data_IF_442653461114
#
_entry.id   IF_442653461114
#
_cell.length_a   1.000
_cell.length_b   1.000
_cell.length_c   1.000
_cell.angle_alpha   90.00
_cell.angle_beta   90.00
_cell.angle_gamma   90.00
#
_symmetry.space_group_name_H-M   'P 1'
#
loop_
_entity.id
_entity.type
_entity.pdbx_description
1 polymer ?
#
# COMPACT_ATOMS: atom_id res chain seq x y z
N UNK A 1 63.14 23.91 -15.41
CA UNK A 1 63.75 22.72 -14.78
C UNK A 1 63.14 22.15 -13.20
N UNK A 2 63.07 20.93 -13.15
CA UNK A 2 62.01 20.34 -12.24
C UNK A 2 63.32 20.17 -10.88
N UNK A 3 62.40 20.78 -9.85
CA UNK A 3 63.69 20.75 -8.43
C UNK A 3 62.72 19.56 -7.82
N UNK A 4 64.03 18.76 -7.83
CA UNK A 4 63.59 17.15 -7.70
C UNK A 4 64.63 17.23 -6.14
N UNK A 5 63.70 16.71 -4.88
CA UNK A 5 64.17 16.78 -3.80
C UNK A 5 64.29 15.22 -3.78
N UNK A 6 65.74 14.54 -3.60
CA UNK A 6 65.76 13.18 -3.61
C UNK A 6 66.00 12.14 -1.98
N UNK A 7 65.62 11.74 -1.75
CA UNK A 7 65.88 11.24 -0.23
C UNK A 7 67.11 9.55 -0.41
N UNK A 8 68.41 9.68 0.00
CA UNK A 8 69.18 8.82 -0.57
C UNK A 8 68.87 7.14 0.28
N UNK A 9 68.94 6.06 -0.44
CA UNK A 9 68.52 4.98 -0.21
C UNK A 9 69.62 4.27 0.51
N UNK A 10 70.93 4.95 1.29
CA UNK A 10 72.19 4.30 1.75
C UNK A 10 72.34 5.43 3.04
N UNK A 11 71.95 4.36 4.35
CA UNK A 11 71.92 4.30 5.60
C UNK A 11 71.82 5.31 6.28
N UNK A 12 70.43 4.75 7.23
CA UNK A 12 69.97 5.49 8.28
C UNK A 12 69.70 6.95 8.22
N UNK A 13 68.58 7.73 7.35
CA UNK A 13 68.23 8.75 6.91
C UNK A 13 67.40 9.12 5.75
N UNK A 14 66.19 8.80 5.96
CA UNK A 14 65.32 9.91 4.88
C UNK A 14 65.75 10.97 4.92
N UNK A 15 64.75 11.97 3.54
CA UNK A 15 64.41 13.00 3.75
C UNK A 15 64.17 13.51 5.28
N UNK A 16 64.75 14.26 5.92
CA UNK A 16 64.85 14.73 7.56
C UNK A 16 64.21 16.13 6.58
N UNK A 17 63.58 16.53 6.87
CA UNK A 17 63.40 18.10 7.08
C UNK A 17 63.08 18.08 8.69
N UNK A 18 64.12 18.70 9.60
CA UNK A 18 63.51 19.30 10.79
C UNK A 18 62.60 20.45 10.05
N UNK A 19 61.61 20.77 10.96
CA UNK A 19 60.61 21.88 10.69
C UNK A 19 61.67 23.26 11.63
N UNK A 20 61.67 24.00 11.29
CA UNK A 20 62.44 25.32 11.73
C UNK A 20 61.90 25.55 13.49
N UNK A 21 62.38 26.43 14.35
CA UNK A 21 61.82 26.62 15.67
C UNK A 21 60.70 26.58 16.03
N UNK A 22 59.62 26.54 14.99
CA UNK A 22 58.10 26.70 14.72
C UNK A 22 57.53 25.19 14.85
N UNK A 23 58.41 24.05 14.58
CA UNK A 23 57.65 23.38 14.37
C UNK A 23 56.88 22.73 13.10
N UNK A 24 56.49 23.73 11.87
CA UNK A 24 56.20 23.63 11.30
C UNK A 24 57.06 22.44 9.47
N UNK A 25 56.57 22.32 8.66
CA UNK A 25 56.85 21.87 7.54
C UNK A 25 55.75 22.21 6.58
N UNK A 26 56.35 22.78 5.83
CA UNK A 26 55.83 23.25 4.66
C UNK A 26 56.24 23.07 3.43
N UNK A 27 55.76 22.11 2.17
CA UNK A 27 55.36 22.04 0.57
C UNK A 27 54.78 22.96 0.18
N UNK A 28 55.64 23.78 -1.17
CA UNK A 28 55.69 24.89 -1.55
C UNK A 28 55.57 25.07 -2.94
N UNK A 29 54.49 25.69 -3.73
CA UNK A 29 54.77 25.61 -5.08
C UNK A 29 54.62 27.34 -5.52
N UNK A 30 55.66 27.57 -6.19
CA UNK A 30 54.79 29.16 -7.27
C UNK A 30 55.31 29.88 -5.98
N UNK A 31 55.82 29.76 -4.46
CA UNK A 31 55.47 30.91 -3.34
C UNK A 31 54.70 30.61 -2.82
N UNK A 32 53.60 30.17 -2.93
CA UNK A 32 52.53 29.73 -2.04
C UNK A 32 52.57 28.01 -1.28
N UNK A 33 51.88 27.77 0.26
CA UNK A 33 52.15 26.89 0.62
C UNK A 33 51.03 25.91 0.26
N UNK A 34 51.38 24.58 -0.58
CA UNK A 34 50.30 23.52 -1.00
C UNK A 34 50.06 22.28 0.39
N UNK A 35 51.40 22.04 1.01
CA UNK A 35 50.72 21.28 1.78
C UNK A 35 51.48 21.98 2.94
N UNK A 36 50.67 21.53 4.72
CA UNK A 36 51.23 22.17 5.67
C UNK A 36 51.07 20.95 6.49
N UNK A 37 51.94 20.64 7.33
CA UNK A 37 52.24 19.75 8.56
C UNK A 37 52.56 20.60 9.98
N UNK A 38 51.44 20.83 10.66
CA UNK A 38 51.66 22.14 11.80
C UNK A 38 52.41 21.23 13.18
N UNK A 39 52.56 22.33 13.87
CA UNK A 39 52.88 21.73 15.15
C UNK A 39 52.50 20.48 16.08
N UNK A 40 51.49 20.70 15.63
CA UNK A 40 49.92 19.49 15.78
C UNK A 40 49.97 18.36 15.22
N UNK A 41 50.90 18.12 14.54
CA UNK A 41 51.59 16.98 13.12
C UNK A 41 50.23 16.86 12.78
N UNK A 42 48.81 17.73 12.03
CA UNK A 42 47.88 17.96 11.48
C UNK A 42 48.70 18.04 10.18
N UNK A 43 47.70 17.62 8.86
CA UNK A 43 48.13 17.86 7.14
C UNK A 43 47.18 18.81 6.73
N UNK A 44 47.39 20.00 6.44
CA UNK A 44 46.29 21.30 5.79
C UNK A 44 47.12 20.54 4.57
N UNK A 45 45.94 20.56 3.06
CA UNK A 45 46.04 20.97 1.69
C UNK A 45 45.52 21.31 1.44
N UNK A 46 46.37 22.60 0.93
CA UNK A 46 45.44 24.15 0.55
C UNK A 46 45.08 25.03 1.61
N UNK A 47 45.68 24.68 3.01
CA UNK A 47 45.67 25.35 3.94
C UNK A 47 46.73 25.42 4.81
N UNK A 48 46.98 26.36 5.88
CA UNK A 48 48.81 26.91 6.77
C UNK A 48 47.89 26.37 7.70
N UNK A 49 46.62 26.37 8.43
CA UNK A 49 45.99 26.54 9.41
C UNK A 49 44.89 25.14 9.60
N UNK A 50 45.46 24.11 9.66
CA UNK A 50 44.57 22.93 9.90
C UNK A 50 44.24 22.88 10.82
N UNK A 51 42.54 22.60 11.41
CA UNK A 51 41.99 22.00 12.63
C UNK A 51 42.27 20.75 13.09
N UNK A 52 42.28 20.13 11.97
CA UNK A 52 42.06 18.03 12.09
C UNK A 52 43.12 17.33 11.28
N UNK A 53 43.10 16.00 11.96
CA UNK A 53 44.53 15.68 11.12
C UNK A 53 44.62 15.92 10.04
N UNK A 54 43.83 16.05 8.78
CA UNK A 54 43.67 16.04 7.70
C UNK A 54 42.28 17.50 7.37
N UNK A 55 43.19 18.31 6.97
CA UNK A 55 41.80 19.62 6.45
C UNK A 55 42.34 19.77 4.88
N UNK A 56 41.62 19.07 4.06
CA UNK A 56 41.32 19.58 2.48
C UNK A 56 40.54 20.86 2.21
N UNK A 57 41.31 22.07 2.46
CA UNK A 57 40.85 23.34 1.88
C UNK A 57 41.07 23.69 0.41
N UNK A 58 40.06 24.55 -0.09
CA UNK A 58 40.32 25.07 -1.18
C UNK A 58 39.66 26.75 -1.47
N UNK A 59 41.00 27.97 -1.12
CA UNK A 59 40.58 29.39 -0.81
C UNK A 59 39.71 29.75 -2.45
N UNK A 60 38.80 28.71 -3.25
CA UNK A 60 37.99 29.34 -3.96
C UNK A 60 37.95 27.69 -4.62
N UNK A 61 36.52 27.48 -5.36
CA UNK A 61 35.87 26.17 -6.02
C UNK A 61 35.63 25.11 -4.94
N UNK A 62 35.77 23.90 -5.31
CA UNK A 62 35.18 23.18 -4.29
C UNK A 62 36.73 22.07 -3.84
N UNK A 63 36.83 21.84 -2.32
CA UNK A 63 37.63 20.81 -2.04
C UNK A 63 36.82 19.20 -1.76
N UNK A 64 37.53 18.89 -2.40
CA UNK A 64 37.43 17.09 -3.05
C UNK A 64 38.63 15.97 -2.80
N UNK A 65 38.36 15.21 -2.55
CA UNK A 65 38.71 13.63 -2.23
C UNK A 65 38.59 13.07 -3.97
N UNK A 66 39.72 13.00 -4.61
CA UNK A 66 39.87 12.06 -5.54
C UNK A 66 40.41 10.92 -6.10
N UNK A 67 39.63 9.82 -6.21
CA UNK A 67 39.90 8.48 -6.44
C UNK A 67 40.24 8.12 -8.14
N UNK A 68 40.83 7.65 -8.82
CA UNK A 68 40.64 7.66 -10.63
C UNK A 68 41.75 7.07 -11.28
N UNK A 69 41.60 7.06 -12.04
CA UNK A 69 42.75 6.32 -13.27
C UNK A 69 43.12 7.38 -14.10
N UNK A 70 44.01 7.03 -14.90
CA UNK A 70 44.46 7.61 -15.85
C UNK A 70 43.34 8.32 -17.33
N UNK A 71 42.40 7.39 -17.47
CA UNK A 71 41.97 7.34 -18.51
C UNK A 71 39.89 8.40 -18.16
N UNK A 72 40.60 9.10 -17.35
CA UNK A 72 39.27 9.95 -16.98
C UNK A 72 38.20 9.03 -16.31
N UNK A 73 38.42 7.97 -15.54
CA UNK A 73 37.23 7.37 -14.84
C UNK A 73 37.80 7.63 -13.22
N UNK A 74 37.05 8.46 -12.42
CA UNK A 74 37.16 8.81 -11.17
C UNK A 74 35.88 8.90 -10.86
N UNK A 75 36.02 8.68 -9.18
CA UNK A 75 34.96 9.09 -7.81
C UNK A 75 35.23 10.24 -7.51
N UNK A 76 34.70 11.19 -7.06
CA UNK A 76 35.12 12.39 -6.34
C UNK A 76 34.19 12.25 -4.86
N UNK A 77 34.68 12.42 -4.01
CA UNK A 77 33.93 13.16 -2.73
C UNK A 77 33.91 14.31 -2.21
N UNK A 78 32.78 15.36 -2.70
CA UNK A 78 33.47 16.55 -2.18
C UNK A 78 32.23 17.58 -1.74
N UNK A 79 32.56 18.35 -0.70
CA UNK A 79 31.41 19.18 -0.42
C UNK A 79 31.25 20.69 -1.24
N UNK A 80 30.15 20.32 -1.98
CA UNK A 80 29.52 21.47 -2.36
C UNK A 80 29.90 22.93 -2.18
N UNK A 81 29.95 23.88 -3.32
CA UNK A 81 30.35 25.17 -2.79
C UNK A 81 29.60 25.80 -1.65
N UNK A 82 30.66 26.83 -0.88
CA UNK A 82 30.48 28.24 -0.20
C UNK A 82 29.22 27.98 0.38
N UNK A 83 27.70 27.83 -0.31
CA UNK A 83 26.91 28.48 -0.25
C UNK A 83 25.90 27.59 0.10
N UNK A 84 25.69 26.03 0.03
CA UNK A 84 25.21 24.95 -0.44
C UNK A 84 25.43 24.04 0.96
N UNK A 85 27.11 23.54 0.90
CA UNK A 85 27.62 23.06 1.82
C UNK A 85 27.43 21.73 2.20
N UNK A 86 26.96 21.10 1.07
CA UNK A 86 25.83 19.58 1.15
C UNK A 86 27.47 18.67 0.62
N UNK A 87 27.12 17.64 1.05
CA UNK A 87 27.95 16.11 1.10
C UNK A 87 27.40 15.94 -0.64
N UNK A 88 28.70 15.56 -1.40
CA UNK A 88 28.35 14.88 -2.72
C UNK A 88 29.40 13.74 -3.12
N UNK A 89 28.51 13.08 -3.64
CA UNK A 89 29.34 11.50 -4.40
C UNK A 89 29.08 11.74 -5.81
N UNK A 90 30.40 12.32 -6.55
CA UNK A 90 30.55 12.39 -8.09
C UNK A 90 31.00 11.56 -9.26
N UNK A 91 30.83 10.79 -9.98
CA UNK A 91 31.55 9.90 -10.76
C UNK A 91 31.71 10.44 -12.38
N UNK A 92 32.85 10.44 -12.87
CA UNK A 92 33.30 10.87 -14.15
C UNK A 92 33.59 9.44 -14.83
N UNK A 93 32.94 9.45 -16.01
CA UNK A 93 32.80 8.18 -16.76
C UNK A 93 32.99 9.14 -18.19
N UNK A 94 34.70 9.24 -18.57
CA UNK A 94 34.74 9.67 -20.25
C UNK A 94 33.78 10.37 -20.62
N UNK A 95 33.69 11.48 -20.21
CA UNK A 95 33.62 13.01 -20.25
C UNK A 95 32.41 13.80 -19.54
N UNK A 96 31.33 12.65 -18.74
CA UNK A 96 30.53 13.24 -18.08
C UNK A 96 30.55 12.89 -16.97
N UNK A 97 30.75 14.11 -16.29
CA UNK A 97 30.70 14.21 -14.60
C UNK A 97 29.05 14.09 -13.83
N UNK A 98 28.35 13.23 -13.33
CA UNK A 98 27.54 12.63 -12.75
C UNK A 98 27.46 12.74 -11.18
N UNK A 99 26.85 13.68 -10.32
CA UNK A 99 26.11 13.87 -9.17
C UNK A 99 25.63 12.11 -9.02
N UNK A 100 25.31 11.34 -8.09
CA UNK A 100 25.29 10.02 -7.64
C UNK A 100 24.25 10.08 -6.73
N UNK A 101 25.08 10.97 -5.64
CA UNK A 101 24.24 11.01 -3.95
C UNK A 101 24.37 12.54 -3.81
N UNK A 102 23.78 13.12 -3.11
CA UNK A 102 23.70 14.09 -2.06
C UNK A 102 23.51 14.15 -0.42
N UNK A 103 23.85 14.34 0.13
CA UNK A 103 23.70 15.00 1.70
C UNK A 103 23.23 16.45 1.74
N UNK A 104 21.99 17.06 1.55
CA UNK A 104 21.64 18.28 1.53
C UNK A 104 21.87 19.18 3.08
N UNK A 105 22.74 20.37 3.07
CA UNK A 105 22.64 20.94 4.27
C UNK A 105 21.36 21.09 5.42
N UNK A 106 20.34 20.60 4.54
CA UNK A 106 19.21 19.97 5.50
C UNK A 106 19.19 19.08 5.85
N UNK A 107 19.90 18.04 5.45
CA UNK A 107 19.91 16.36 5.89
C UNK A 107 18.81 15.36 5.41
N UNK A 108 18.64 16.29 4.08
CA UNK A 108 17.67 15.60 3.04
C UNK A 108 19.08 14.43 2.17
N UNK A 109 18.93 13.10 1.99
CA UNK A 109 19.70 12.46 1.51
C UNK A 109 18.65 12.62 -0.32
N UNK A 110 19.64 12.63 -1.42
CA UNK A 110 19.23 12.99 -2.82
C UNK A 110 20.32 11.89 -3.60
N UNK A 111 19.49 10.95 -4.35
CA UNK A 111 20.25 9.94 -5.05
C UNK A 111 19.80 10.38 -6.46
N UNK A 112 21.08 11.36 -7.01
CA UNK A 112 20.88 11.94 -8.50
C UNK A 112 21.34 11.19 -9.74
N UNK A 113 20.47 10.06 -10.28
CA UNK A 113 20.08 9.35 -11.57
C UNK A 113 19.03 10.27 -12.46
N UNK A 114 18.77 10.16 -13.56
CA UNK A 114 17.41 10.37 -14.59
C UNK A 114 17.51 9.23 -15.01
N UNK A 115 16.31 8.89 -14.60
CA UNK A 115 15.55 9.02 -13.17
C UNK A 115 15.95 8.70 -11.93
N UNK A 116 15.16 10.03 -11.29
CA UNK A 116 15.82 10.05 -9.12
C UNK A 116 15.29 8.66 -8.32
N UNK A 117 15.85 7.61 -8.60
CA UNK A 117 15.27 6.11 -7.73
C UNK A 117 16.18 5.98 -6.60
N UNK A 118 15.23 6.19 -5.32
CA UNK A 118 16.01 5.51 -4.44
C UNK A 118 15.98 4.00 -4.34
N UNK A 119 16.66 3.28 -4.38
CA UNK A 119 16.68 1.88 -5.18
C UNK A 119 17.36 1.00 -3.87
N UNK A 120 16.01 0.33 -3.14
CA UNK A 120 16.55 -0.96 -1.67
C UNK A 120 16.32 -1.89 -2.69
N UNK A 121 17.53 -2.62 -3.10
CA UNK A 121 17.23 -4.05 -3.22
C UNK A 121 19.11 -4.31 -4.27
N UNK A 122 18.90 -5.76 -4.85
CA UNK A 122 20.22 -5.49 -5.55
C UNK A 122 19.74 -5.38 -6.89
N UNK A 123 21.19 -5.81 -8.40
CA UNK A 123 20.42 -5.57 -9.31
C UNK A 123 20.13 -6.55 -10.03
N UNK A 124 20.17 -8.19 -9.59
CA UNK A 124 19.61 -8.67 -10.67
C UNK A 124 18.49 -9.37 -10.26
N UNK A 125 17.72 -9.23 -8.83
CA UNK A 125 15.88 -9.49 -8.69
C UNK A 125 15.36 -8.06 -8.85
N UNK A 126 15.52 -7.03 -8.67
CA UNK A 126 14.78 -5.66 -8.68
C UNK A 126 14.75 -4.77 -7.27
N UNK A 127 14.68 -3.48 -7.60
CA UNK A 127 13.70 -2.81 -6.08
C UNK A 127 12.86 -2.91 -5.44
N UNK A 128 13.02 -3.27 -4.36
CA UNK A 128 11.63 -3.78 -3.40
C UNK A 128 10.96 -2.30 -3.11
N UNK A 129 11.19 -0.81 -3.39
CA UNK A 129 10.93 0.23 -3.31
C UNK A 129 11.50 0.73 -4.47
N UNK A 130 10.57 1.53 -5.12
CA UNK A 130 11.04 2.47 -6.18
C UNK A 130 10.20 3.82 -6.09
N UNK A 131 10.65 4.99 -5.66
CA UNK A 131 9.76 6.57 -6.02
C UNK A 131 10.77 7.39 -7.57
N UNK A 132 9.66 7.40 -8.47
CA UNK A 132 10.20 7.85 -9.53
C UNK A 132 9.41 8.99 -9.39
N UNK A 133 10.44 10.81 -9.93
CA UNK A 133 10.18 11.96 -10.24
C UNK A 133 9.20 12.04 -11.41
N UNK A 134 9.66 10.81 -12.48
CA UNK A 134 8.72 10.62 -13.55
C UNK A 134 7.48 10.27 -13.77
N UNK A 135 6.23 10.71 -13.07
CA UNK A 135 5.10 10.46 -12.75
C UNK A 135 4.34 10.27 -11.46
N UNK A 136 5.38 10.64 -10.72
CA UNK A 136 4.85 10.94 -9.39
C UNK A 136 4.69 9.79 -8.44
N UNK A 137 4.96 8.66 -8.61
CA UNK A 137 4.33 7.37 -7.82
C UNK A 137 5.48 6.57 -7.19
N UNK A 138 4.98 5.75 -6.09
CA UNK A 138 5.63 4.77 -5.57
C UNK A 138 5.33 3.65 -5.65
N UNK A 139 6.20 2.55 -5.96
CA UNK A 139 5.74 1.47 -6.24
C UNK A 139 6.70 0.51 -5.52
N UNK A 140 6.35 -0.85 -5.32
CA UNK A 140 6.53 -2.15 -4.99
C UNK A 140 6.51 -2.86 -5.77
N UNK A 141 7.49 -3.70 -6.11
CA UNK A 141 8.11 -4.46 -6.86
C UNK A 141 8.87 -5.50 -6.88
N UNK A 142 9.26 -6.58 -7.01
CA UNK A 142 10.32 -7.14 -7.27
C UNK A 142 10.27 -7.90 -8.64
N UNK A 143 11.94 -7.83 -9.46
CA UNK A 143 11.83 -8.53 -10.58
C UNK A 143 11.21 -8.06 -12.19
N UNK A 144 10.95 -6.76 -12.05
CA UNK A 144 10.32 -6.24 -13.60
C UNK A 144 8.93 -6.42 -12.57
N UNK A 145 8.33 -7.20 -11.95
CA UNK A 145 7.11 -7.31 -11.52
C UNK A 145 6.35 -6.05 -10.47
N UNK A 146 5.56 -5.38 -10.65
CA UNK A 146 4.61 -4.24 -9.51
C UNK A 146 3.64 -5.25 -8.94
N UNK A 147 3.90 -5.13 -7.60
CA UNK A 147 2.86 -5.52 -6.91
C UNK A 147 1.89 -4.83 -6.57
N UNK A 148 2.59 -3.10 -6.12
CA UNK A 148 1.58 -2.38 -5.18
C UNK A 148 1.85 -1.39 -6.04
N UNK A 149 1.31 0.09 -5.79
CA UNK A 149 1.43 1.35 -6.38
C UNK A 149 0.49 2.03 -5.53
N UNK A 150 0.95 3.35 -5.50
CA UNK A 150 0.67 4.64 -5.05
C UNK A 150 1.07 5.74 -6.04
N UNK A 151 -0.20 6.07 -6.70
CA UNK A 151 -0.25 7.22 -7.71
C UNK A 151 -1.23 8.03 -7.96
N UNK A 152 -1.00 9.52 -7.56
CA UNK A 152 -1.81 10.03 -6.86
C UNK A 152 -2.58 10.22 -5.58
N UNK A 153 -4.08 9.98 -5.78
CA UNK A 153 -4.51 9.25 -4.42
C UNK A 153 -5.01 8.11 -4.42
N UNK A 154 -4.51 7.10 -5.06
CA UNK A 154 -4.87 5.77 -5.22
C UNK A 154 -3.88 4.71 -5.03
N UNK A 155 -4.19 3.64 -4.09
CA UNK A 155 -3.85 2.50 -3.99
C UNK A 155 -3.91 1.10 -4.73
N UNK A 156 -3.14 1.34 -6.21
CA UNK A 156 -2.86 0.08 -6.77
C UNK A 156 -2.71 -1.43 -6.48
N UNK A 157 -3.17 -2.59 -6.53
CA UNK A 157 -2.29 -3.74 -6.05
C UNK A 157 -2.86 -4.78 -7.27
N UNK A 158 -1.85 -5.46 -7.50
CA UNK A 158 -1.38 -6.13 -8.93
C UNK A 158 -1.77 -5.80 -10.39
N UNK A 159 -1.45 -4.15 -10.30
CA UNK A 159 -1.48 -3.43 -12.21
C UNK A 159 -0.60 -2.91 -11.51
N UNK A 160 0.00 -2.13 -13.13
CA UNK A 160 0.87 -1.91 -13.35
C UNK A 160 0.42 -0.43 -14.63
N UNK A 161 -0.38 0.27 -14.22
CA UNK A 161 -1.51 1.30 -14.38
C UNK A 161 -3.11 1.97 -13.98
N UNK A 162 -2.75 3.27 -13.97
CA UNK A 162 -3.93 4.09 -13.27
C UNK A 162 -4.95 3.20 -14.66
N UNK A 163 -5.84 2.07 -14.63
CA UNK A 163 -6.48 1.77 -15.76
C UNK A 163 -8.06 2.34 -14.68
N UNK A 164 -8.65 3.38 -15.42
CA UNK A 164 -10.10 3.94 -14.25
C UNK A 164 -11.17 2.75 -13.84
N UNK A 165 -10.39 2.27 -13.48
CA UNK A 165 -11.02 1.53 -12.52
C UNK A 165 -10.99 0.51 -11.26
N UNK A 166 -10.80 0.92 -9.92
CA UNK A 166 -10.04 0.71 -9.03
C UNK A 166 -10.25 -0.41 -8.42
N UNK A 167 -9.32 -0.96 -8.02
CA UNK A 167 -9.20 -2.53 -7.32
C UNK A 167 -9.60 -2.18 -5.69
N UNK A 168 -8.67 -1.20 -5.21
CA UNK A 168 -9.82 -0.83 -3.68
C UNK A 168 -9.13 0.62 -3.55
N UNK A 169 -9.89 1.70 -3.37
CA UNK A 169 -10.11 2.91 -2.90
C UNK A 169 -10.33 3.15 -1.91
N UNK A 170 -9.51 3.83 -0.74
CA UNK A 170 -9.36 4.47 0.56
C UNK A 170 -9.13 5.69 0.33
N UNK A 171 -10.44 6.48 1.12
CA UNK A 171 -10.81 7.87 1.07
C UNK A 171 -10.67 8.13 2.11
N UNK A 172 -10.19 9.49 2.38
CA UNK A 172 -10.73 9.60 3.92
C UNK A 172 -10.77 11.34 4.51
N UNK A 173 -12.05 11.78 4.05
CA UNK A 173 -12.45 12.93 5.34
C UNK A 173 -14.10 13.01 5.09
N UNK A 174 -14.60 11.72 6.60
CA UNK A 174 -16.15 11.98 6.54
C UNK A 174 -16.47 10.94 6.45
N UNK A 175 -16.56 9.47 5.69
CA UNK A 175 -16.84 8.15 5.29
C UNK A 175 -15.35 7.30 5.40
N UNK A 176 -15.84 6.48 6.52
CA UNK A 176 -14.63 5.45 6.70
C UNK A 176 -15.51 4.36 6.02
N UNK A 177 -15.01 4.18 4.41
CA UNK A 177 -15.47 3.37 3.42
C UNK A 177 -14.27 3.11 2.34
N UNK A 178 -14.33 1.42 2.56
CA UNK A 178 -13.97 0.87 1.13
C UNK A 178 -14.48 1.00 -0.22
N UNK A 179 -14.08 2.24 -0.85
CA UNK A 179 -14.84 2.45 -1.86
C UNK A 179 -14.93 1.61 -3.35
N UNK A 180 -15.73 1.06 -4.24
CA UNK A 180 -15.55 0.49 -5.20
C UNK A 180 -16.07 1.22 -6.04
N UNK A 181 -15.58 1.54 -7.08
CA UNK A 181 -15.76 2.78 -8.39
C UNK A 181 -15.29 2.58 -9.41
N UNK A 182 -16.04 2.41 -10.47
CA UNK A 182 -15.94 2.13 -11.80
C UNK A 182 -16.58 3.70 -12.76
N UNK A 183 -15.39 4.22 -13.73
CA UNK A 183 -15.61 4.96 -14.36
C UNK A 183 -17.27 5.26 -15.57
N UNK A 184 -17.20 4.14 -15.51
CA UNK A 184 -18.73 4.02 -16.48
C UNK A 184 -19.83 3.98 -15.69
N UNK A 185 -20.85 4.69 -16.36
CA UNK A 185 -22.26 4.31 -16.12
C UNK A 185 -23.30 3.36 -17.04
N UNK A 186 -22.23 2.49 -17.72
CA UNK A 186 -22.76 1.36 -18.26
C UNK A 186 -22.94 -0.11 -17.12
N UNK A 187 -23.41 -0.81 -17.20
CA UNK A 187 -23.46 -1.92 -16.63
C UNK A 187 -22.13 -2.81 -16.23
N UNK A 188 -21.65 -2.18 -15.08
CA UNK A 188 -20.46 -2.64 -15.03
C UNK A 188 -20.34 -3.65 -13.26
N UNK A 189 -19.50 -4.93 -13.64
CA UNK A 189 -19.29 -5.64 -12.19
C UNK A 189 -18.50 -5.17 -11.02
N UNK A 190 -18.79 -4.55 -9.61
CA UNK A 190 -18.23 -4.41 -8.92
C UNK A 190 -17.42 -5.46 -7.49
N UNK A 191 -18.72 -6.03 -7.54
CA UNK A 191 -17.57 -7.50 -7.06
C UNK A 191 -18.34 -8.31 -7.51
N UNK A 192 -17.36 -9.12 -7.54
CA UNK A 192 -17.42 -10.98 -7.77
C UNK A 192 -17.17 -11.97 -7.01
N UNK A 193 -18.13 -12.32 -6.37
CA UNK A 193 -17.84 -13.77 -5.64
C UNK A 193 -17.42 -14.87 -6.30
N UNK A 194 -16.49 -15.92 -6.65
CA UNK A 194 -15.89 -17.02 -6.84
C UNK A 194 -15.60 -18.30 -5.70
N UNK A 195 -16.05 -19.20 -6.42
CA UNK A 195 -14.90 -20.15 -5.60
C UNK A 195 -14.22 -21.21 -6.50
N UNK A 196 -14.54 -22.34 -6.07
CA UNK A 196 -13.11 -23.67 -7.37
C UNK A 196 -14.33 -23.55 -8.34
N UNK A 197 -15.73 -23.99 -8.38
CA UNK A 197 -16.41 -23.88 -9.81
C UNK A 197 -16.50 -22.47 -10.52
N UNK A 198 -16.24 -20.95 -10.50
CA UNK A 198 -16.48 -20.26 -10.83
C UNK A 198 -16.94 -19.27 -9.99
N UNK A 199 -17.63 -18.21 -10.95
CA UNK A 199 -18.49 -16.54 -10.28
C UNK A 199 -20.02 -17.69 -10.56
N UNK A 200 -20.05 -17.40 -9.07
CA UNK A 200 -21.78 -17.65 -7.88
C UNK A 200 -22.33 -16.87 -7.62
N UNK A 201 -22.12 -15.20 -7.86
CA UNK A 201 -22.34 -14.23 -7.87
C UNK A 201 -21.88 -12.73 -7.87
N UNK A 202 -22.53 -12.06 -8.36
CA UNK A 202 -21.75 -10.51 -8.43
C UNK A 202 -22.68 -9.15 -7.90
N UNK A 203 -22.39 -8.24 -7.71
CA UNK A 203 -22.90 -6.68 -7.41
C UNK A 203 -22.21 -6.16 -8.25
N UNK A 204 -23.27 -5.49 -9.28
CA UNK A 204 -23.42 -4.66 -10.37
C UNK A 204 -23.66 -3.47 -10.22
N UNK A 205 -23.36 -2.27 -10.97
CA UNK A 205 -23.96 -1.01 -10.96
C UNK A 205 -24.11 -0.61 -12.23
N UNK A 206 -25.47 0.05 -12.83
CA UNK A 206 -25.83 1.27 -13.54
C UNK A 206 -25.23 2.67 -13.06
N UNK A 207 -25.71 3.30 -14.04
CA UNK A 207 -25.82 5.10 -13.43
C UNK A 207 -26.50 5.19 -12.46
N UNK A 208 -27.79 4.36 -12.19
CA UNK A 208 -28.41 4.50 -11.00
C UNK A 208 -28.88 3.37 -10.43
N UNK A 209 -28.68 2.60 -10.16
CA UNK A 209 -29.01 1.09 -9.52
C UNK A 209 -27.96 0.47 -9.57
N UNK A 210 -28.31 -0.45 -8.46
CA UNK A 210 -27.26 -1.88 -7.92
C UNK A 210 -27.88 -2.79 -8.25
N UNK A 211 -27.46 -4.13 -8.68
CA UNK A 211 -28.01 -5.45 -8.71
C UNK A 211 -26.75 -5.71 -7.76
N UNK A 212 -27.68 -7.22 -6.78
CA UNK A 212 -27.22 -8.37 -6.85
C UNK A 212 -27.77 -9.65 -6.94
N UNK A 213 -26.90 -10.34 -7.60
CA UNK A 213 -26.80 -11.47 -8.92
C UNK A 213 -26.54 -12.48 -7.93
N UNK A 214 -27.09 -13.47 -7.96
CA UNK A 214 -26.85 -14.85 -7.46
C UNK A 214 -26.85 -16.07 -9.28
N UNK A 215 -26.49 -17.06 -8.62
CA UNK A 215 -26.76 -17.87 -10.10
C UNK A 215 -28.18 -18.51 -9.84
N UNK A 216 -28.92 -18.85 -10.64
CA UNK A 216 -29.94 -19.70 -10.28
C UNK A 216 -30.16 -20.35 -12.13
N UNK A 217 -29.48 -20.80 -13.17
CA UNK A 217 -29.47 -20.70 -13.95
C UNK A 217 -30.32 -22.20 -14.50
N UNK A 218 -31.29 -23.17 -15.46
CA UNK A 218 -31.82 -24.08 -15.26
C UNK A 218 -30.60 -25.21 -15.60
N UNK A 219 -29.32 -24.87 -16.07
CA UNK A 219 -28.82 -26.23 -16.01
C UNK A 219 -27.47 -25.99 -14.80
N UNK A 220 -27.55 -25.16 -14.09
CA UNK A 220 -27.16 -25.71 -12.34
C UNK A 220 -28.28 -26.25 -11.54
N UNK A 221 -29.77 -26.70 -12.03
CA UNK A 221 -30.14 -27.08 -11.11
C UNK A 221 -30.73 -28.85 -11.70
N UNK A 222 -31.16 -29.73 -10.97
CA UNK A 222 -31.74 -30.97 -11.45
C UNK A 222 -32.57 -30.76 -10.29
N UNK A 223 -33.68 -31.85 -10.79
CA UNK A 223 -34.55 -32.64 -10.35
C UNK A 223 -35.80 -31.32 -10.43
N UNK A 224 -36.26 -30.78 -10.80
CA UNK A 224 -37.02 -29.14 -10.82
C UNK A 224 -38.78 -29.78 -10.56
N UNK A 225 -39.25 -29.43 -9.48
CA UNK A 225 -40.62 -29.53 -9.61
C UNK A 225 -41.74 -28.32 -8.97
N UNK A 226 -42.84 -28.44 -8.98
CA UNK A 226 -43.29 -27.42 -8.39
C UNK A 226 -43.13 -27.17 -7.46
N UNK A 227 -43.23 -26.03 -6.53
CA UNK A 227 -43.22 -26.15 -5.07
C UNK A 227 -44.36 -26.42 -4.26
N UNK A 228 -44.66 -27.06 -3.67
CA UNK A 228 -46.28 -27.23 -3.08
C UNK A 228 -45.94 -27.14 -1.53
N UNK A 229 -47.44 -27.19 -0.53
CA UNK A 229 -46.77 -26.74 0.96
C UNK A 229 -46.32 -25.60 1.55
N UNK A 230 -46.23 -25.10 0.67
CA UNK A 230 -45.83 -23.39 0.84
C UNK A 230 -46.97 -22.54 1.74
N UNK A 231 -47.86 -22.46 1.87
CA UNK A 231 -49.04 -22.17 2.11
C UNK A 231 -48.85 -22.22 3.70
N UNK A 232 -48.70 -24.35 3.84
CA UNK A 232 -48.92 -24.25 5.26
C UNK A 232 -47.86 -23.97 5.78
N UNK A 233 -46.27 -23.50 5.37
CA UNK A 233 -45.17 -23.29 5.94
C UNK A 233 -45.26 -21.77 6.45
N UNK A 234 -45.38 -20.77 5.19
CA UNK A 234 -45.90 -19.45 5.66
C UNK A 234 -46.50 -19.41 6.99
N UNK A 235 -47.84 -19.92 6.40
CA UNK A 235 -48.65 -19.81 8.09
C UNK A 235 -48.03 -20.38 9.48
N UNK A 236 -46.83 -20.88 9.44
CA UNK A 236 -45.96 -21.48 10.58
C UNK A 236 -45.17 -19.98 10.92
N UNK A 237 -44.80 -18.66 10.03
CA UNK A 237 -43.80 -18.07 10.25
C UNK A 237 -44.21 -17.23 10.79
N UNK A 238 -43.95 -16.22 12.03
CA UNK A 238 -44.40 -15.25 13.01
C UNK A 238 -43.76 -13.97 12.36
N UNK A 239 -44.12 -13.12 11.83
CA UNK A 239 -43.49 -11.71 11.31
C UNK A 239 -43.85 -11.05 12.79
N UNK A 240 -42.62 -10.03 13.25
CA UNK A 240 -42.83 -9.22 14.38
C UNK A 240 -42.65 -7.97 14.17
N UNK A 241 -42.83 -7.43 14.85
CA UNK A 241 -42.12 -5.67 15.27
C UNK A 241 -41.57 -5.22 16.61
N UNK A 242 -40.74 -4.72 16.57
CA UNK A 242 -39.70 -4.82 17.70
C UNK A 242 -38.87 -3.34 18.15
N UNK A 243 -38.50 -3.17 19.05
CA UNK A 243 -37.26 -1.84 19.23
C UNK A 243 -36.28 -2.22 19.12
N UNK A 244 -34.95 -1.48 18.51
CA UNK A 244 -34.29 -1.71 18.46
C UNK A 244 -33.17 -1.54 19.94
N UNK A 245 -32.46 -2.32 20.70
CA UNK A 245 -31.64 -1.94 22.33
C UNK A 245 -30.85 -1.03 22.04
N UNK A 246 -30.23 -0.91 20.75
CA UNK A 246 -29.12 0.13 20.42
C UNK A 246 -29.69 1.80 20.42
N UNK A 247 -30.54 1.98 19.80
CA UNK A 247 -31.21 3.24 19.32
C UNK A 247 -32.61 3.50 19.59
N UNK A 248 -33.52 2.60 20.56
CA UNK A 248 -34.64 2.49 20.57
C UNK A 248 -35.28 2.99 18.89
N UNK A 249 -34.83 2.54 17.86
CA UNK A 249 -35.59 2.73 16.83
C UNK A 249 -36.87 1.79 16.66
N UNK A 250 -38.16 1.75 15.70
CA UNK A 250 -38.67 0.29 15.37
C UNK A 250 -38.10 -0.10 14.31
N UNK A 251 -38.31 -1.24 14.45
CA UNK A 251 -38.35 -2.34 13.49
C UNK A 251 -39.44 -2.72 13.34
N UNK A 252 -39.25 -4.19 11.92
CA UNK A 252 -40.37 -5.22 11.59
C UNK A 252 -39.47 -6.02 11.16
N UNK A 253 -39.67 -7.53 11.28
CA UNK A 253 -38.87 -8.41 10.62
C UNK A 253 -39.24 -9.90 11.32
N UNK A 254 -37.95 -10.65 11.58
CA UNK A 254 -38.54 -11.79 12.13
C UNK A 254 -37.34 -12.27 13.32
N UNK A 255 -37.82 -12.91 13.88
CA UNK A 255 -36.41 -13.34 15.07
C UNK A 255 -35.82 -14.55 14.51
N UNK A 256 -34.80 -14.49 14.47
CA UNK A 256 -33.99 -15.56 13.75
C UNK A 256 -33.90 -16.65 14.03
N UNK A 257 -33.95 -17.23 15.32
CA UNK A 257 -34.16 -18.43 15.64
C UNK A 257 -35.64 -19.29 15.55
N UNK A 258 -36.78 -18.74 15.76
CA UNK A 258 -37.71 -18.78 15.27
C UNK A 258 -37.99 -19.26 13.70
N UNK A 259 -37.59 -18.07 13.17
CA UNK A 259 -37.60 -18.37 11.78
C UNK A 259 -36.68 -19.84 11.01
N UNK A 260 -35.48 -20.00 11.69
CA UNK A 260 -34.55 -20.80 11.22
C UNK A 260 -35.48 -22.62 11.65
N UNK A 261 -36.22 -22.50 12.67
CA UNK A 261 -37.03 -23.78 12.82
C UNK A 261 -38.01 -23.96 11.93
N UNK A 262 -38.17 -23.40 10.79
CA UNK A 262 -39.17 -23.15 9.52
C UNK A 262 -38.50 -23.36 8.46
N UNK A 263 -37.74 -21.97 7.96
CA UNK A 263 -37.04 -21.84 7.02
C UNK A 263 -35.48 -21.91 7.42
N UNK A 264 -34.94 -22.55 7.70
CA UNK A 264 -33.09 -22.78 7.91
C UNK A 264 -32.32 -22.19 7.07
N UNK A 265 -32.52 -22.06 5.60
CA UNK A 265 -31.72 -21.65 4.72
C UNK A 265 -31.72 -19.73 4.79
N UNK A 266 -32.69 -19.78 5.48
CA UNK A 266 -33.09 -18.31 5.29
C UNK A 266 -32.28 -17.63 6.71
N UNK A 267 -31.54 -18.14 7.50
CA UNK A 267 -31.01 -17.84 8.90
C UNK A 267 -29.60 -18.24 8.74
N UNK A 268 -28.54 -17.18 9.04
CA UNK A 268 -27.52 -17.69 9.19
C UNK A 268 -26.52 -17.93 11.13
N UNK A 269 -26.02 -18.68 11.05
CA UNK A 269 -25.45 -18.65 12.57
C UNK A 269 -26.15 -20.00 13.43
N UNK A 270 -25.82 -19.84 14.82
CA UNK A 270 -25.93 -20.86 16.08
C UNK A 270 -27.00 -19.66 16.81
N UNK A 271 -27.87 -20.39 17.61
CA UNK A 271 -28.73 -19.80 18.19
C UNK A 271 -27.79 -19.90 19.75
N UNK A 272 -27.50 -18.72 20.45
CA UNK A 272 -27.23 -17.88 21.06
C UNK A 272 -25.20 -18.82 21.40
N UNK A 273 -25.48 -18.73 20.09
CA UNK A 273 -23.35 -18.52 19.40
C UNK A 273 -22.83 -17.60 20.69
N UNK A 274 -21.60 -17.52 20.78
CA UNK A 274 -20.89 -16.61 21.38
C UNK A 274 -19.43 -16.81 20.82
N UNK A 275 -18.52 -15.65 21.13
CA UNK A 275 -16.82 -15.61 20.49
C UNK A 275 -16.22 -14.55 21.33
N UNK A 276 -14.99 -14.92 21.22
CA UNK A 276 -14.09 -14.50 22.18
C UNK A 276 -13.48 -13.55 21.15
N UNK A 277 -13.95 -12.25 21.78
CA UNK A 277 -12.55 -10.86 21.18
C UNK A 277 -11.78 -10.49 21.88
N UNK A 278 -10.84 -10.37 21.35
CA UNK A 278 -8.96 -9.71 21.86
C UNK A 278 -9.43 -8.31 21.98
N UNK A 279 -9.28 -7.65 23.10
CA UNK A 279 -9.55 -5.80 23.56
C UNK A 279 -8.30 -6.12 24.20
N UNK A 280 -7.43 -4.96 23.07
CA UNK A 280 -6.01 -3.85 23.57
C UNK A 280 -6.75 -3.10 24.58
N UNK A 281 -6.15 -2.44 25.81
CA UNK A 281 -6.37 -1.93 26.75
C UNK A 281 -5.34 -0.88 26.39
N UNK A 282 -5.35 0.29 27.20
CA UNK A 282 -4.39 1.50 26.80
C UNK A 282 -2.95 1.18 27.05
N UNK A 283 -3.03 0.48 28.11
CA UNK A 283 -1.66 -0.23 28.52
C UNK A 283 -0.86 -1.35 27.76
N UNK A 284 -1.69 -1.35 26.64
CA UNK A 284 -1.31 -2.61 25.88
C UNK A 284 -1.46 -4.01 26.57
N UNK A 285 -1.97 -4.07 27.11
CA UNK A 285 -2.60 -5.79 27.76
C UNK A 285 -3.66 -6.06 27.16
N UNK A 286 -4.01 -7.02 26.68
CA UNK A 286 -4.83 -7.66 25.77
C UNK A 286 -5.38 -8.52 26.57
N UNK A 287 -7.02 -8.10 27.02
CA UNK A 287 -8.09 -8.67 27.32
C UNK A 287 -8.72 -9.80 26.44
N UNK A 288 -9.41 -10.94 26.74
CA UNK A 288 -10.05 -11.36 26.64
C UNK A 288 -11.72 -11.50 26.67
N UNK A 289 -12.64 -11.06 26.44
CA UNK A 289 -13.99 -10.76 26.31
C UNK A 289 -15.22 -11.90 25.47
N UNK A 290 -15.38 -12.29 26.17
CA UNK A 290 -16.85 -13.48 25.74
C UNK A 290 -18.04 -12.48 25.15
N UNK A 291 -18.26 -12.03 23.73
CA UNK A 291 -19.42 -11.88 23.09
C UNK A 291 -20.41 -12.45 22.67
N UNK A 292 -21.88 -12.09 22.82
CA UNK A 292 -22.65 -12.81 21.75
C UNK A 292 -22.70 -12.67 20.49
N UNK A 293 -22.58 -13.87 19.78
CA UNK A 293 -22.22 -13.88 18.61
C UNK A 293 -23.66 -14.17 17.30
N UNK A 294 -24.13 -12.80 16.78
CA UNK A 294 -25.75 -12.80 16.32
C UNK A 294 -26.04 -13.70 15.62
N UNK A 295 -27.36 -14.01 14.84
CA UNK A 295 -27.68 -14.66 13.96
C UNK A 295 -28.08 -13.76 13.09
N UNK A 296 -28.49 -13.62 11.56
CA UNK A 296 -28.76 -13.27 10.67
C UNK A 296 -29.39 -13.19 10.41
N UNK A 297 -30.39 -13.08 9.36
CA UNK A 297 -31.35 -13.25 8.64
C UNK A 297 -31.38 -12.68 7.25
N UNK A 298 -31.52 -13.54 6.36
CA UNK A 298 -31.69 -13.39 4.76
C UNK A 298 -33.04 -13.64 4.45
N UNK A 299 -33.80 -12.27 4.07
CA UNK A 299 -35.04 -12.27 3.60
C UNK A 299 -35.48 -12.94 2.56
N UNK A 300 -34.72 -12.81 1.67
CA UNK A 300 -35.09 -13.20 0.27
C UNK A 300 -35.12 -14.44 -0.29
N UNK A 301 -34.45 -15.65 0.66
CA UNK A 301 -34.97 -16.95 0.43
C UNK A 301 -36.48 -17.30 0.90
N UNK A 302 -36.98 -16.06 1.42
CA UNK A 302 -38.57 -16.47 1.73
C UNK A 302 -39.46 -16.25 0.22
N UNK A 303 -38.75 -15.38 -0.90
CA UNK A 303 -39.53 -14.54 -2.01
C UNK A 303 -40.25 -15.58 -2.87
N UNK A 304 -39.63 -17.12 -3.11
CA UNK A 304 -39.78 -18.21 -3.97
C UNK A 304 -41.12 -18.50 -2.82
N UNK A 305 -40.96 -18.91 -1.62
CA UNK A 305 -42.03 -19.63 -0.45
C UNK A 305 -43.16 -18.65 -0.35
N UNK A 306 -43.04 -17.46 -0.24
CA UNK A 306 -44.34 -16.51 -0.43
C UNK A 306 -44.74 -16.33 -1.77
N UNK A 307 -44.28 -16.23 -2.28
CA UNK A 307 -45.19 -16.81 -3.78
C UNK A 307 -45.84 -18.09 -4.59
N UNK A 308 -45.27 -19.21 -3.99
CA UNK A 308 -46.02 -20.27 -4.33
C UNK A 308 -47.45 -20.41 -3.19
N UNK A 309 -47.14 -19.72 -2.11
CA UNK A 309 -48.73 -20.02 -0.76
C UNK A 309 -49.63 -18.76 -1.99
N UNK A 310 -48.93 -17.70 -1.91
CA UNK A 310 -50.01 -16.90 -2.99
C UNK A 310 -51.19 -17.88 -3.76
N UNK A 311 -50.09 -18.48 -4.40
CA UNK A 311 -50.91 -19.08 -6.14
C UNK A 311 -51.77 -20.24 -5.08
N UNK A 312 -51.14 -21.06 -4.05
CA UNK A 312 -51.94 -21.82 -3.34
C UNK A 312 -53.53 -21.36 -2.68
N UNK A 313 -52.92 -20.36 -2.14
CA UNK A 313 -54.39 -19.23 -1.57
C UNK A 313 -55.37 -19.44 -2.51
N UNK A 314 -54.55 -18.69 -3.71
CA UNK A 314 -55.38 -18.16 -4.79
C UNK A 314 -55.96 -19.57 -5.12
N UNK A 315 -56.09 -20.84 -5.30
CA UNK A 315 -56.59 -21.85 -5.87
C UNK A 315 -57.94 -22.29 -4.67
N UNK A 316 -57.49 -22.27 -3.43
CA UNK A 316 -58.01 -22.03 -2.28
C UNK A 316 -59.67 -21.02 -2.84
N UNK A 317 -59.42 -20.06 -2.51
CA UNK A 317 -60.02 -18.87 -2.89
C UNK A 317 -61.12 -19.31 -4.41
N UNK A 318 -60.62 -19.80 -5.14
CA UNK A 318 -61.39 -19.92 -6.16
C UNK A 318 -62.20 -21.26 -6.16
N UNK A 319 -62.03 -22.19 -5.50
CA UNK A 319 -62.41 -23.51 -5.34
C UNK A 319 -63.66 -23.07 -4.12
N UNK A 320 -63.27 -22.49 -3.22
CA UNK A 320 -64.57 -21.63 -2.29
C UNK A 320 -65.50 -20.92 -3.17
N UNK A 321 -65.08 -20.33 -3.90
CA UNK A 321 -66.01 -19.38 -5.08
C UNK A 321 -67.35 -19.92 -5.35
N UNK A 322 -66.35 -21.19 -6.29
CA UNK A 322 -67.37 -21.73 -7.21
C UNK A 322 -68.39 -22.59 -6.24
N UNK A 323 -67.65 -23.24 -5.16
CA UNK A 323 -68.70 -23.67 -3.77
C UNK A 323 -69.62 -22.76 -3.44
N UNK A 324 -69.77 -21.86 -3.20
CA UNK A 324 -70.62 -20.24 -2.81
C UNK A 324 -71.63 -20.25 -4.28
N UNK A 325 -70.99 -20.29 -5.39
CA UNK A 325 -72.01 -20.11 -6.47
C UNK A 325 -73.16 -20.96 -6.61
N UNK A 326 -72.60 -23.06 -6.38
CA UNK A 326 -73.20 -24.27 -6.41
C UNK A 326 -74.07 -23.78 -5.32
N UNK A 327 -73.84 -23.40 -4.20
CA UNK A 327 -74.86 -23.21 -3.06
C UNK A 327 -76.02 -22.05 -3.42
N UNK A 328 -75.30 -20.97 -3.87
CA UNK A 328 -76.24 -20.09 -3.60
C UNK A 328 -77.41 -20.22 -4.87
N UNK A 329 -77.23 -21.05 -6.28
CA UNK A 329 -77.90 -21.59 -7.76
C UNK A 329 -78.87 -22.55 -6.53
N UNK A 330 -79.34 -22.83 -5.57
CA UNK A 330 -80.03 -23.86 -4.48
C UNK A 330 -81.13 -23.21 -4.46
#
# INVERSE_FOLDING_TARGET
>A
MASSINASTSGAGGLITTADNTGILNLQTASTTAVTVDASQNVGIGTTSPDTKLSVYASGGTSQFRVGNNTNYYWDISRDNATTGALTFKNYNADTLTERMRITSSGQLLLSSNPSQLWFGDTSTGSFLQGTNTGGYLVFGTSGTEYMRLAGNNLCIRQTSNSGGEVLGINGNGDTQIGLYCSTSSLYTQINFRNSNGVVGTVRTTGTSTQFNTSSDYRLKENVAPMTGALDKVMQLNPVTFTWKTDGLPGQGFIAHELQAIVPDAVGGEKDATRVIKKENEDGTIIEETVPDYQGVDASFLVATLTAAIQEQQTIINDLKARIETLEAK
#
